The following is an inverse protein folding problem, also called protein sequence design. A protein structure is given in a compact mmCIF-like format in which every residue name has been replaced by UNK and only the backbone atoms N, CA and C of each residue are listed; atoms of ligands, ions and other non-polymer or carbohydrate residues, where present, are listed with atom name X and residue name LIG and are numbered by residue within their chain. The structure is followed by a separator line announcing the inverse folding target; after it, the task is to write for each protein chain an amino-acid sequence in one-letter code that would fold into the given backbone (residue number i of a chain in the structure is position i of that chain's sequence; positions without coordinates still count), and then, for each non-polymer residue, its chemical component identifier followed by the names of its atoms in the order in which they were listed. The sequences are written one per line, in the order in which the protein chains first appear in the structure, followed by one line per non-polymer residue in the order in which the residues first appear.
data_IF_040280854969
#
_entry.id   IF_040280854969
#
_cell.length_a   1.000
_cell.length_b   1.000
_cell.length_c   1.000
_cell.angle_alpha   90.00
_cell.angle_beta   90.00
_cell.angle_gamma   90.00
#
_symmetry.space_group_name_H-M   'P 1'
#
loop_
_entity.id
_entity.type
_entity.pdbx_description
1 polymer ?
#
# COMPACT_ATOMS: atom_id res chain seq x y z
N UNK A 1 21.12 -3.06 -15.60
CA UNK A 1 19.97 -2.72 -16.08
C UNK A 1 19.20 -2.02 -14.53
N UNK A 2 18.54 -1.02 -15.41
CA UNK A 2 17.64 -0.22 -13.94
C UNK A 2 16.67 -0.62 -13.76
N UNK A 3 15.94 -0.78 -12.17
CA UNK A 3 14.81 -1.45 -11.46
C UNK A 3 14.12 -0.52 -12.08
N UNK A 4 12.78 -0.60 -12.56
CA UNK A 4 11.33 0.24 -13.04
C UNK A 4 10.19 0.17 -12.34
N UNK A 5 11.09 -0.26 -11.19
CA UNK A 5 9.61 -0.92 -9.89
C UNK A 5 9.05 0.49 -9.49
N UNK A 6 7.80 0.82 -9.07
CA UNK A 6 7.02 1.96 -8.18
C UNK A 6 7.73 1.84 -6.82
N UNK A 7 8.26 3.17 -6.76
CA UNK A 7 8.89 3.81 -5.77
C UNK A 7 8.67 5.25 -5.06
N UNK A 8 8.38 5.48 -4.14
CA UNK A 8 8.02 6.81 -3.27
C UNK A 8 8.56 6.60 -1.64
N UNK A 9 8.57 8.09 -1.66
CA UNK A 9 9.70 8.25 -0.22
C UNK A 9 9.00 9.52 0.67
N UNK A 10 8.78 9.49 1.73
CA UNK A 10 8.05 10.52 2.80
C UNK A 10 9.43 10.68 3.77
N UNK A 11 9.19 12.02 4.23
CA UNK A 11 9.72 12.43 5.30
C UNK A 11 9.09 12.90 6.16
N UNK A 12 9.28 12.53 7.87
CA UNK A 12 8.31 13.10 8.69
C UNK A 12 9.26 13.36 9.94
N UNK A 13 8.47 13.76 10.91
CA UNK A 13 9.39 14.31 12.39
C UNK A 13 9.04 13.12 13.67
N UNK A 14 8.25 12.47 12.69
CA UNK A 14 8.10 10.83 14.10
C UNK A 14 9.11 10.04 13.97
N UNK A 15 9.68 9.47 14.80
CA UNK A 15 10.50 8.50 15.50
C UNK A 15 10.33 7.07 14.55
N UNK A 16 11.40 6.25 14.04
CA UNK A 16 11.24 5.37 13.14
C UNK A 16 10.26 3.61 13.88
N UNK A 17 9.99 3.86 14.97
CA UNK A 17 9.21 3.33 15.65
C UNK A 17 7.44 3.86 15.58
N UNK A 18 7.45 5.27 15.76
CA UNK A 18 5.93 5.42 15.46
C UNK A 18 5.94 5.28 13.94
N UNK A 19 6.62 5.55 13.09
CA UNK A 19 6.51 4.74 11.69
C UNK A 19 6.06 3.68 11.32
N UNK A 20 6.79 2.80 11.83
CA UNK A 20 6.56 1.44 11.94
C UNK A 20 5.44 0.76 12.33
N UNK A 21 4.81 1.46 13.44
CA UNK A 21 3.54 1.14 13.92
C UNK A 21 2.11 1.64 13.23
N UNK A 22 2.37 2.91 12.53
CA UNK A 22 1.56 3.32 11.85
C UNK A 22 1.28 2.32 10.38
N UNK A 23 2.70 2.39 9.76
CA UNK A 23 2.55 0.99 8.56
C UNK A 23 1.67 -0.13 8.98
N UNK A 24 2.24 -0.71 10.11
CA UNK A 24 1.59 -1.76 10.72
C UNK A 24 0.30 -1.36 10.80
N UNK A 25 -0.87 -0.22 10.77
CA UNK A 25 -1.66 -0.05 11.21
C UNK A 25 -2.42 0.37 9.81
N UNK A 26 -2.71 -0.90 8.86
CA UNK A 26 -3.12 -0.78 7.73
C UNK A 26 -4.35 -0.53 7.09
N UNK A 27 -5.54 -0.75 8.17
CA UNK A 27 -6.22 -0.42 8.18
C UNK A 27 -6.89 0.99 8.30
N UNK A 28 -5.43 1.98 8.88
CA UNK A 28 -5.53 3.46 9.26
C UNK A 28 -5.31 4.21 8.25
N UNK A 29 -4.75 3.51 6.78
CA UNK A 29 -4.21 4.26 5.79
C UNK A 29 -4.55 3.92 4.58
N UNK A 30 -4.97 2.18 4.69
CA UNK A 30 -5.06 1.92 2.88
C UNK A 30 -6.76 1.72 2.61
N UNK A 31 -7.61 1.15 3.84
CA UNK A 31 -8.52 0.51 3.96
C UNK A 31 -8.86 0.29 5.15
N UNK A 32 -10.37 -0.03 5.08
CA UNK A 32 -11.16 -0.11 6.92
C UNK A 32 -11.62 -1.99 6.33
N UNK A 33 -11.57 -1.83 4.86
CA UNK A 33 -11.94 -3.43 4.22
C UNK A 33 -10.69 -4.65 4.26
N UNK A 34 -9.86 -4.53 4.94
CA UNK A 34 -8.92 -5.72 5.70
C UNK A 34 -8.89 -6.54 6.75
N UNK A 35 -9.38 -7.91 6.59
CA UNK A 35 -9.43 -9.24 7.08
C UNK A 35 -8.40 -9.66 7.05
N UNK A 36 -7.66 -9.94 8.46
CA UNK A 36 -6.79 -11.01 8.69
C UNK A 36 -5.54 -10.30 9.72
N UNK A 37 -4.30 -10.57 9.83
CA UNK A 37 -3.55 -10.41 10.74
C UNK A 37 -2.40 -9.47 9.65
N UNK A 38 -2.23 -7.81 10.23
CA UNK A 38 -1.44 -7.12 8.83
C UNK A 38 0.19 -6.77 9.94
N UNK A 39 0.52 -6.82 10.92
CA UNK A 39 1.30 -6.98 12.30
C UNK A 39 2.18 -8.55 13.06
N UNK A 40 1.39 -9.08 12.41
CA UNK A 40 2.36 -10.45 13.00
C UNK A 40 3.21 -10.94 11.79
N UNK A 41 4.37 -11.20 12.17
CA UNK A 41 5.26 -12.12 11.30
C UNK A 41 4.77 -13.06 10.67
N UNK A 42 4.46 -13.55 9.05
CA UNK A 42 4.07 -14.76 8.50
C UNK A 42 2.19 -14.18 8.64
N UNK A 43 1.57 -13.69 9.55
CA UNK A 43 0.38 -13.14 9.10
C UNK A 43 -0.26 -12.97 7.71
N UNK A 44 -1.52 -13.61 7.47
CA UNK A 44 -1.69 -12.81 6.06
C UNK A 44 -3.16 -12.02 6.87
N UNK A 45 -3.72 -11.41 5.15
CA UNK A 45 -4.47 -10.40 5.40
C UNK A 45 -5.22 -9.90 3.84
N UNK A 46 -6.10 -9.95 3.66
CA UNK A 46 -7.24 -9.80 2.34
C UNK A 46 -7.39 -8.16 2.50
N UNK A 47 -7.00 -7.09 1.28
CA UNK A 47 -7.75 -6.21 0.79
C UNK A 47 -8.70 -6.49 -0.27
N UNK A 48 -9.60 -6.09 -0.03
CA UNK A 48 -10.72 -6.19 -1.38
C UNK A 48 -11.35 -4.95 -1.15
N UNK A 49 -11.78 -4.64 -2.41
CA UNK A 49 -12.40 -3.17 -2.74
C UNK A 49 -13.44 -3.63 -3.99
N UNK A 50 -14.84 -3.96 -3.49
CA UNK A 50 -16.06 -4.31 -3.96
C UNK A 50 -15.65 -5.45 -5.21
N UNK A 51 -15.74 -6.16 -6.32
CA UNK A 51 -15.24 -7.24 -7.24
C UNK A 51 -14.63 -6.58 -7.74
N UNK A 52 -13.62 -5.14 -7.75
CA UNK A 52 -13.44 -4.59 -8.77
C UNK A 52 -11.26 -4.60 -8.31
N UNK A 53 -11.14 -4.77 -7.53
CA UNK A 53 -9.89 -5.49 -6.59
C UNK A 53 -9.81 -6.45 -5.34
N UNK A 54 -8.98 -7.37 -5.60
CA UNK A 54 -8.90 -8.32 -3.92
C UNK A 54 -7.23 -8.64 -4.51
N UNK A 55 -6.99 -8.93 -3.17
CA UNK A 55 -5.10 -9.08 -2.84
C UNK A 55 -4.87 -9.80 -1.94
N UNK A 56 -3.93 -10.53 -1.66
CA UNK A 56 -4.17 -11.76 -0.43
C UNK A 56 -3.03 -11.48 -0.45
N UNK A 57 -1.94 -11.41 0.86
CA UNK A 57 -0.67 -10.66 1.20
C UNK A 57 -0.25 -11.35 2.84
N UNK A 58 1.27 -11.70 2.13
CA UNK A 58 1.63 -12.22 3.37
C UNK A 58 2.61 -11.10 4.01
N UNK A 59 2.49 -11.10 5.36
CA UNK A 59 3.87 -10.37 6.23
C UNK A 59 4.73 -11.23 6.14
N UNK A 60 6.28 -10.68 5.05
CA UNK A 60 7.20 -11.21 5.17
C UNK A 60 8.36 -10.64 5.73
N UNK A 61 8.43 -10.04 5.79
CA UNK A 61 9.36 -9.56 7.15
C UNK A 61 8.87 -8.05 7.82
N UNK A 62 9.06 -8.16 9.26
CA UNK A 62 9.03 -7.21 10.35
C UNK A 62 9.89 -6.78 11.50
N UNK A 63 10.95 -5.59 10.72
CA UNK A 63 11.96 -5.36 11.44
C UNK A 63 11.82 -4.26 11.88
N UNK A 64 11.35 -4.21 13.53
CA UNK A 64 10.67 -2.66 14.19
C UNK A 64 11.89 -1.70 13.48
N UNK A 65 10.91 -0.43 13.72
CA UNK A 65 11.59 0.97 13.44
C UNK A 65 12.60 0.63 12.05
N UNK A 66 12.74 -0.73 11.44
CA UNK A 66 13.81 -0.72 9.90
C UNK A 66 13.14 -1.04 8.76
N UNK A 67 11.88 -1.78 9.08
CA UNK A 67 11.17 -2.53 7.83
C UNK A 67 10.22 -3.53 8.20
N UNK A 68 9.22 -2.99 6.87
CA UNK A 68 8.38 -4.02 6.71
C UNK A 68 7.88 -4.55 5.43
N UNK A 69 7.74 -6.00 5.03
CA UNK A 69 7.33 -6.35 3.98
C UNK A 69 6.88 -7.65 3.48
N UNK A 70 5.57 -7.40 2.75
CA UNK A 70 4.61 -8.00 2.17
C UNK A 70 4.85 -8.93 1.09
N UNK A 71 4.48 -10.08 0.87
CA UNK A 71 4.28 -10.85 -0.38
C UNK A 71 2.92 -10.61 -1.02
N UNK A 72 2.62 -10.41 -2.17
CA UNK A 72 1.20 -10.77 -2.66
C UNK A 72 1.50 -12.40 -3.05
N UNK A 73 0.73 -13.12 -2.75
CA UNK A 73 -0.04 -14.27 -2.90
C UNK A 73 -1.32 -14.76 -3.73
N UNK A 74 -1.58 -13.66 -3.75
CA UNK A 74 -3.46 -14.19 -4.79
C UNK A 74 -4.03 -12.20 -5.11
N UNK A 75 -4.11 -12.01 -6.25
CA UNK A 75 -4.48 -11.42 -6.79
C UNK A 75 -6.02 -11.11 -7.57
N UNK A 76 -6.64 -10.61 -7.81
CA UNK A 76 -7.87 -9.71 -8.68
C UNK A 76 -8.06 -8.51 -8.87
N UNK A 77 -7.79 -8.11 -10.45
CA UNK A 77 -7.80 -6.88 -10.49
C UNK A 77 -8.85 -6.93 -12.17
N UNK A 78 -10.24 -6.58 -11.90
CA UNK A 78 -11.30 -6.52 -13.25
C UNK A 78 -10.70 -5.68 -14.04
N UNK A 79 -9.57 -4.61 -14.30
CA UNK A 79 -10.30 -3.93 -15.27
C UNK A 79 -8.84 -4.19 -16.28
N UNK A 80 -7.91 -5.42 -16.30
CA UNK A 80 -6.88 -5.44 -16.51
C UNK A 80 -7.06 -6.72 -17.57
N UNK A 81 -6.24 -7.10 -18.44
CA UNK A 81 -6.40 -8.61 -19.08
C UNK A 81 -5.61 -9.20 -18.44
N UNK A 82 -4.63 -9.66 -17.64
CA UNK A 82 -4.02 -9.84 -16.87
C UNK A 82 -4.37 -10.07 -15.23
N UNK A 83 -5.44 -10.56 -15.10
CA UNK A 83 -6.07 -9.93 -13.68
C UNK A 83 -5.07 -10.16 -12.59
N UNK A 84 -3.86 -10.74 -12.42
CA UNK A 84 -2.90 -11.52 -11.49
C UNK A 84 -1.66 -10.53 -11.63
N UNK A 85 -1.63 -9.62 -12.49
CA UNK A 85 -0.48 -8.93 -12.43
C UNK A 85 0.32 -8.62 -10.74
N UNK A 86 -0.35 -8.47 -9.90
CA UNK A 86 0.10 -8.58 -8.77
C UNK A 86 1.08 -9.73 -7.76
N UNK A 87 0.21 -10.51 -8.46
CA UNK A 87 1.04 -11.99 -7.85
C UNK A 87 2.28 -12.26 -7.70
N UNK A 88 2.90 -12.31 -6.94
CA UNK A 88 4.41 -12.68 -6.54
C UNK A 88 5.66 -11.44 -6.59
N UNK A 89 4.49 -10.45 -6.49
CA UNK A 89 5.44 -9.25 -6.40
C UNK A 89 5.53 -8.86 -4.77
N UNK A 90 5.95 -8.02 -4.30
CA UNK A 90 6.25 -7.50 -2.85
C UNK A 90 5.93 -5.98 -2.49
N UNK A 91 5.69 -5.85 -1.95
CA UNK A 91 5.59 -4.33 -0.99
C UNK A 91 6.64 -4.30 0.19
N UNK A 92 7.51 -3.11 0.22
CA UNK A 92 8.73 -2.97 1.01
C UNK A 92 8.68 -1.62 1.29
N UNK A 93 8.37 -1.53 2.79
CA UNK A 93 9.15 0.03 3.52
C UNK A 93 9.91 -0.11 4.23
N UNK A 94 10.46 0.63 3.67
CA UNK A 94 12.31 1.10 4.14
C UNK A 94 12.32 2.32 5.42
N UNK A 95 12.56 1.87 6.49
CA UNK A 95 12.40 3.72 7.75
C UNK A 95 13.80 2.87 7.62
N UNK A 96 14.25 5.00 7.57
CA UNK A 96 15.53 5.17 8.25
C UNK A 96 15.90 6.50 8.22
N UNK A 97 16.85 7.09 9.26
CA UNK A 97 17.02 8.09 9.54
C UNK A 97 17.67 9.27 8.67
N UNK A 98 17.55 10.43 8.63
CA UNK A 98 17.91 11.39 7.60
C UNK A 98 17.87 12.84 8.51
N UNK A 99 19.44 13.35 8.69
CA UNK A 99 19.28 13.92 9.86
C UNK A 99 18.57 13.81 10.88
N UNK A 100 17.53 14.62 10.83
CA UNK A 100 16.61 14.85 12.41
C UNK A 100 15.23 14.26 12.28
N UNK A 101 15.11 13.57 10.96
CA UNK A 101 13.81 13.42 10.56
C UNK A 101 14.05 11.44 9.93
N UNK A 102 12.75 11.53 9.98
CA UNK A 102 12.69 9.76 9.48
C UNK A 102 12.18 9.60 7.97
N UNK A 103 12.78 8.85 7.48
CA UNK A 103 12.30 8.54 5.85
C UNK A 103 11.87 7.47 6.05
N UNK A 104 10.60 7.23 4.75
CA UNK A 104 9.83 6.10 4.72
C UNK A 104 10.49 5.77 3.09
N UNK A 105 10.78 4.90 2.70
CA UNK A 105 10.69 4.51 1.50
C UNK A 105 9.33 3.21 0.87
N UNK A 106 8.98 3.53 0.06
CA UNK A 106 7.90 2.47 -0.17
C UNK A 106 7.78 2.15 -1.39
N UNK A 107 8.22 0.54 -1.74
CA UNK A 107 8.36 0.00 -2.97
C UNK A 107 7.89 -0.75 -2.84
N UNK A 108 6.62 -0.81 -4.83
CA UNK A 108 5.92 -2.18 -4.82
C UNK A 108 6.80 -2.84 -6.24
N UNK A 109 7.97 -3.80 -5.69
CA UNK A 109 8.77 -4.68 -6.04
C UNK A 109 8.14 -5.23 -7.19
N UNK A 110 8.29 -5.30 -8.80
CA UNK A 110 7.77 -6.01 -9.67
C UNK A 110 6.79 -5.46 -10.49
N UNK A 111 6.22 -4.23 -9.35
CA UNK A 111 5.00 -3.48 -10.15
C UNK A 111 6.15 -2.33 -11.46
N UNK A 112 6.08 -2.58 -12.54
CA UNK A 112 6.51 -1.33 -13.96
C UNK A 112 5.79 -1.36 -14.63
N UNK A 113 6.30 -0.20 -15.86
CA UNK A 113 5.52 0.27 -16.58
C UNK A 113 5.10 -0.74 -17.29
N UNK A 114 5.56 -1.36 -17.68
CA UNK A 114 4.74 -2.42 -18.42
C UNK A 114 3.30 -3.27 -17.71
N UNK A 115 2.78 -3.24 -16.73
CA UNK A 115 1.75 -3.87 -16.42
C UNK A 115 0.80 -2.53 -16.75
N UNK A 116 -0.03 -3.51 -17.05
CA UNK A 116 -1.73 -2.72 -17.55
C UNK A 116 -2.43 -1.72 -16.21
N UNK A 117 -2.10 -2.11 -14.70
CA UNK A 117 -2.39 -1.35 -13.92
C UNK A 117 -1.48 -0.39 -13.89
N UNK A 118 -0.39 -0.38 -13.98
CA UNK A 118 0.89 0.69 -13.59
C UNK A 118 0.13 2.50 -13.20
N UNK A 119 -0.15 2.56 -14.19
CA UNK A 119 -0.49 4.07 -14.08
C UNK A 119 -1.75 4.23 -13.11
N UNK A 120 -2.76 3.27 -12.89
CA UNK A 120 -3.88 3.26 -11.94
C UNK A 120 -3.48 2.95 -10.52
N UNK A 121 -2.43 1.93 -10.33
CA UNK A 121 -1.78 1.71 -8.82
C UNK A 121 -0.59 2.44 -8.72
N UNK A 122 -0.13 3.30 -9.14
CA UNK A 122 1.16 4.96 -9.22
C UNK A 122 0.03 5.72 -8.71
N UNK A 123 -0.59 5.89 -8.95
CA UNK A 123 -1.71 7.21 -8.65
C UNK A 123 -2.18 6.67 -7.27
N UNK A 124 -2.89 5.12 -7.20
CA UNK A 124 -3.66 5.12 -5.75
C UNK A 124 -2.47 4.61 -4.42
N UNK A 125 -1.10 4.50 -5.06
CA UNK A 125 0.05 4.41 -4.07
C UNK A 125 0.61 5.45 -3.77
N UNK A 126 0.33 6.37 -4.34
CA UNK A 126 0.93 7.94 -4.34
C UNK A 126 -0.02 8.77 -3.19
N UNK A 127 -1.17 8.30 -3.68
CA UNK A 127 -2.21 8.52 -2.88
C UNK A 127 -2.23 7.82 -1.30
N UNK A 128 -2.02 6.86 -0.99
CA UNK A 128 -2.22 6.36 0.39
C UNK A 128 -0.51 6.04 0.90
N UNK A 129 0.51 6.47 0.03
CA UNK A 129 1.85 6.64 1.04
C UNK A 129 1.77 8.13 1.17
N UNK A 130 1.48 8.88 0.08
CA UNK A 130 2.08 10.50 0.18
C UNK A 130 0.88 11.33 1.02
N UNK A 131 0.02 10.94 0.81
CA UNK A 131 -1.65 11.76 1.52
C UNK A 131 -1.70 10.89 2.75
N UNK A 132 -2.63 9.71 2.97
CA UNK A 132 -3.31 9.00 3.77
C UNK A 132 -2.06 8.32 5.18
N UNK A 133 -0.96 7.66 4.43
CA UNK A 133 -0.14 6.74 5.24
C UNK A 133 0.33 8.52 6.23
N UNK A 134 1.23 9.38 5.61
CA UNK A 134 1.67 10.91 5.77
C UNK A 134 1.04 10.93 7.22
N UNK A 135 -0.65 11.25 6.72
CA UNK A 135 -1.18 11.74 7.90
C UNK A 135 -1.57 11.09 9.50
N UNK A 136 -1.79 9.81 9.04
CA UNK A 136 -1.55 8.68 9.82
C UNK A 136 -0.32 9.41 10.60
N UNK A 137 1.06 9.07 10.54
CA UNK A 137 2.19 9.22 10.81
C UNK A 137 1.70 10.58 11.74
N UNK A 138 1.52 11.65 10.87
CA UNK A 138 1.96 13.01 11.37
C UNK A 138 0.63 13.78 12.27
N UNK A 139 -0.58 13.42 11.83
CA UNK A 139 -1.64 13.66 12.69
C UNK A 139 -2.59 12.84 13.23
N UNK A 140 -2.12 11.78 13.31
CA UNK A 140 -2.77 10.19 13.55
C UNK A 140 -3.65 9.89 12.78
N UNK A 141 -4.45 10.42 12.06
CA UNK A 141 -5.20 9.43 11.11
C UNK A 141 -4.84 9.97 9.39
N UNK A 142 -5.40 9.00 8.95
CA UNK A 142 -4.98 8.50 7.68
C UNK A 142 -6.47 8.83 6.54
N UNK A 143 -6.44 8.37 5.65
CA UNK A 143 -7.57 8.77 4.60
C UNK A 143 -8.25 6.90 3.95
N UNK A 144 -8.32 6.17 4.83
CA UNK A 144 -8.42 5.23 3.83
C UNK A 144 -9.47 4.56 3.69
N UNK A 145 -9.65 3.98 3.04
CA UNK A 145 -11.27 3.70 1.81
C UNK A 145 -11.82 3.14 2.95
N UNK A 146 -13.02 3.51 2.84
CA UNK A 146 -14.03 3.42 4.16
C UNK A 146 -15.21 1.64 3.60
N UNK A 147 -15.16 1.57 5.16
CA UNK A 147 -15.66 0.23 4.95
C UNK A 147 -16.96 -0.25 4.19
N UNK A 148 -17.98 0.97 3.86
CA UNK A 148 -19.28 0.97 3.29
C UNK A 148 -18.57 1.37 2.22
N UNK A 149 -17.90 1.39 1.67
CA UNK A 149 -17.37 1.50 0.04
C UNK A 149 -17.64 2.90 -0.07
N UNK A 150 -18.07 4.31 0.84
CA UNK A 150 -18.66 5.34 0.70
C UNK A 150 -17.60 6.11 -0.63
N UNK A 151 -18.41 7.71 -0.62
CA UNK A 151 -17.44 8.63 -0.94
C UNK A 151 -15.79 8.60 -0.45
N UNK A 152 -14.66 7.93 -1.47
CA UNK A 152 -13.71 8.37 -1.45
C UNK A 152 -12.63 8.45 -2.24
N UNK A 153 -10.62 8.22 -2.14
CA UNK A 153 -9.99 8.26 -2.94
C UNK A 153 -11.05 7.07 -4.46
N UNK A 154 -10.75 5.74 -3.47
CA UNK A 154 -11.24 4.74 -4.86
C UNK A 154 -12.12 5.09 -5.31
N UNK A 155 -13.22 5.35 -5.18
CA UNK A 155 -14.41 5.68 -5.80
C UNK A 155 -14.29 7.02 -7.18
N UNK A 156 -13.39 8.08 -6.45
CA UNK A 156 -13.02 8.58 -7.85
C UNK A 156 -12.22 8.18 -8.60
N UNK A 157 -11.13 7.38 -8.41
CA UNK A 157 -10.35 6.86 -9.07
C UNK A 157 -10.85 5.97 -10.07
N UNK A 158 -11.60 4.99 -9.38
CA UNK A 158 -12.49 4.13 -10.37
C UNK A 158 -13.32 4.83 -11.34
N UNK A 159 -13.88 6.03 -11.17
CA UNK A 159 -14.71 7.35 -11.73
C UNK A 159 -13.80 7.35 -13.14
N UNK A 160 -12.75 8.13 -12.38
CA UNK A 160 -11.77 8.33 -13.61
C UNK A 160 -11.10 7.30 -14.29
N UNK A 161 -10.62 6.59 -13.81
CA UNK A 161 -10.26 5.58 -14.96
C UNK A 161 -11.61 4.53 -15.94
N UNK A 162 -12.35 4.31 -15.28
CA UNK A 162 -13.59 3.45 -15.78
C UNK A 162 -13.29 1.80 -15.22
N UNK A 163 -12.34 1.86 -14.52
CA UNK A 163 -12.59 0.27 -13.63
C UNK A 163 -13.82 -0.32 -13.83
N UNK A 164 -14.25 -0.01 -13.50
CA UNK A 164 -16.28 -0.80 -13.15
C UNK A 164 -16.85 -1.82 -14.16
N UNK A 165 -16.37 -1.16 -14.96
CA UNK A 165 -16.70 -1.70 -16.49
C UNK A 165 -16.60 -3.26 -16.82
#
# INVERSE_FOLDING_TARGET
MKNQDFTTTVLVDQTPLEVFNAINNVRGWWSENIEGSTDTLNGQFVYNYKDIHLSKIQVTALVPAEKVEWLITDNYLKFTRDKSEWIGTRVIFNISRENDRTAVRFTHEGLVPQYECYEVCNEAWSHYIQDSLYHLITAGKGKPSPKDYGKSFDTALVEKWKLDN
#
